data_IF_726174346431
#
_entry.id   IF_726174346431
#
_cell.length_a   1.000
_cell.length_b   1.000
_cell.length_c   1.000
_cell.angle_alpha   90.00
_cell.angle_beta   90.00
_cell.angle_gamma   90.00
#
_symmetry.space_group_name_H-M   'P 1'
#
loop_
_entity.id
_entity.type
_entity.pdbx_description
1 polymer ?
#
# COMPACT_ATOMS: atom_id res chain seq x y z
N UNK A 1 19.11 56.91 -5.48
CA UNK A 1 18.35 56.72 -7.47
C UNK A 1 17.81 58.03 -7.76
N UNK A 2 17.95 58.71 -8.86
CA UNK A 2 18.27 59.89 -9.85
C UNK A 2 16.63 59.68 -9.81
N UNK A 3 15.43 60.24 -9.57
CA UNK A 3 14.18 60.03 -10.33
C UNK A 3 14.24 61.15 -11.51
N UNK A 4 13.27 60.40 -12.30
CA UNK A 4 13.33 61.10 -13.42
C UNK A 4 12.42 62.15 -13.83
N UNK A 5 12.88 63.07 -14.18
CA UNK A 5 11.73 64.28 -14.21
C UNK A 5 11.19 64.42 -14.98
N UNK A 6 9.68 65.40 -15.52
CA UNK A 6 8.94 65.37 -16.61
C UNK A 6 9.72 66.00 -17.56
N UNK A 7 11.22 66.70 -17.20
CA UNK A 7 12.00 67.56 -18.70
C UNK A 7 12.85 66.06 -19.40
N UNK A 8 12.98 65.23 -18.41
CA UNK A 8 14.01 63.81 -19.00
C UNK A 8 13.23 62.84 -19.69
N UNK A 9 11.78 63.21 -19.59
CA UNK A 9 10.43 62.05 -20.61
C UNK A 9 10.32 63.04 -21.34
N UNK A 10 10.55 64.33 -21.62
CA UNK A 10 10.06 65.54 -22.92
C UNK A 10 11.65 64.91 -23.64
N UNK A 11 12.36 64.77 -23.37
CA UNK A 11 13.76 64.60 -24.10
C UNK A 11 13.83 62.89 -25.09
N UNK A 12 13.22 62.34 -23.84
CA UNK A 12 13.12 60.91 -24.18
C UNK A 12 12.11 60.34 -25.55
N UNK A 13 11.19 61.52 -25.37
CA UNK A 13 10.18 61.71 -26.84
C UNK A 13 10.47 62.14 -28.12
N UNK A 14 11.30 63.22 -27.63
CA UNK A 14 11.91 63.83 -28.90
C UNK A 14 12.59 63.11 -29.64
N UNK A 15 13.68 62.27 -29.01
CA UNK A 15 14.68 61.08 -29.51
C UNK A 15 14.10 60.34 -29.91
N UNK A 16 12.47 59.98 -29.99
CA UNK A 16 11.77 58.85 -30.50
C UNK A 16 12.38 56.94 -29.81
N UNK A 17 12.94 57.51 -28.57
CA UNK A 17 13.39 56.31 -27.83
C UNK A 17 12.21 56.18 -26.47
N UNK A 18 11.55 55.04 -27.10
CA UNK A 18 10.47 53.94 -26.36
C UNK A 18 11.07 53.39 -25.84
N UNK A 19 11.07 53.68 -23.65
CA UNK A 19 11.73 53.06 -22.74
C UNK A 19 10.38 52.21 -22.55
N UNK A 20 10.92 50.55 -23.25
CA UNK A 20 9.77 49.50 -22.69
C UNK A 20 10.46 49.47 -21.45
N UNK A 21 9.65 49.63 -20.42
CA UNK A 21 9.59 48.88 -18.83
C UNK A 21 9.29 47.13 -19.60
N UNK A 22 10.22 46.65 -19.97
CA UNK A 22 9.55 44.82 -19.34
C UNK A 22 9.00 44.51 -18.41
N UNK A 23 7.37 44.54 -18.96
CA UNK A 23 6.86 43.90 -17.53
C UNK A 23 7.28 42.47 -17.02
N UNK A 24 7.78 42.56 -16.00
CA UNK A 24 8.02 40.90 -15.56
C UNK A 24 6.99 40.14 -15.24
N UNK A 25 6.78 39.06 -16.38
CA UNK A 25 5.74 38.40 -16.80
C UNK A 25 5.54 37.53 -15.41
N UNK A 26 4.73 37.40 -14.64
CA UNK A 26 3.72 36.53 -13.69
C UNK A 26 4.82 35.44 -13.47
N UNK A 27 5.28 35.43 -12.48
CA UNK A 27 6.12 33.85 -12.30
C UNK A 27 5.04 32.87 -12.14
N UNK A 28 5.38 31.50 -12.68
CA UNK A 28 4.65 30.60 -12.99
C UNK A 28 4.79 29.97 -10.86
N UNK A 29 4.16 28.95 -11.07
CA UNK A 29 3.86 28.47 -9.58
C UNK A 29 5.14 27.42 -8.88
N UNK A 30 5.39 26.90 -10.07
CA UNK A 30 6.90 26.81 -9.84
C UNK A 30 7.91 27.19 -9.30
N UNK A 31 8.11 28.63 -9.96
CA UNK A 31 9.10 29.77 -10.30
C UNK A 31 8.63 30.15 -9.02
N UNK A 32 7.79 30.53 -8.01
CA UNK A 32 7.19 30.81 -6.77
C UNK A 32 7.73 29.83 -5.81
N UNK A 33 7.38 28.34 -6.20
CA UNK A 33 7.62 28.04 -4.89
C UNK A 33 9.82 27.22 -5.09
N UNK A 34 10.15 27.51 -6.12
CA UNK A 34 11.43 27.45 -6.30
C UNK A 34 12.15 28.62 -5.40
N UNK A 35 11.69 30.07 -5.69
CA UNK A 35 12.08 31.56 -5.01
C UNK A 35 12.31 31.34 -3.19
N UNK A 36 10.71 30.64 -3.05
CA UNK A 36 10.63 30.64 -1.37
C UNK A 36 10.96 29.64 -1.19
N UNK A 37 11.43 28.66 -2.09
CA UNK A 37 12.61 27.46 -1.22
C UNK A 37 14.21 28.01 -1.08
N UNK A 38 14.37 29.14 -1.97
CA UNK A 38 15.66 29.73 -1.68
C UNK A 38 15.55 30.72 -0.59
N UNK A 39 14.87 31.47 -0.74
CA UNK A 39 14.56 32.17 0.69
C UNK A 39 14.61 31.87 2.00
N UNK A 40 14.13 30.33 1.96
CA UNK A 40 14.27 29.49 2.94
C UNK A 40 15.55 28.89 3.69
N UNK A 41 16.40 29.20 2.71
CA UNK A 41 17.75 28.37 2.18
C UNK A 41 18.56 30.46 2.93
N UNK A 42 18.01 30.86 2.34
CA UNK A 42 19.09 32.44 2.81
C UNK A 42 18.56 32.27 4.48
N UNK A 43 17.65 32.24 4.58
CA UNK A 43 17.08 32.38 6.34
C UNK A 43 17.97 31.77 7.28
N UNK A 44 17.88 30.43 6.93
CA UNK A 44 18.86 29.67 7.30
C UNK A 44 20.48 30.07 7.21
N UNK A 45 21.03 30.56 6.23
CA UNK A 45 22.52 30.58 6.87
C UNK A 45 22.40 32.10 7.49
N UNK A 46 21.11 32.79 7.28
CA UNK A 46 21.59 34.62 8.45
C UNK A 46 21.07 33.91 10.22
N UNK A 47 20.52 32.85 10.34
CA UNK A 47 20.27 31.85 11.25
C UNK A 47 21.82 31.19 11.89
N UNK A 48 22.09 30.97 10.98
CA UNK A 48 23.09 29.55 11.43
C UNK A 48 24.78 29.68 11.32
N UNK A 49 24.77 30.78 10.23
CA UNK A 49 25.62 31.60 9.69
C UNK A 49 26.52 30.65 8.67
N UNK A 50 26.00 29.25 8.25
CA UNK A 50 27.00 28.78 7.73
C UNK A 50 25.72 28.32 6.37
N UNK A 51 26.22 27.61 5.27
CA UNK A 51 25.72 27.14 3.96
C UNK A 51 25.39 25.50 5.04
N UNK A 52 23.95 25.14 4.49
CA UNK A 52 23.74 24.22 4.70
C UNK A 52 24.25 22.98 3.97
N UNK A 53 24.79 22.09 5.13
CA UNK A 53 25.73 20.83 4.57
C UNK A 53 24.80 19.65 4.38
N UNK A 54 25.42 18.28 3.94
CA UNK A 54 25.34 17.05 3.89
C UNK A 54 25.42 16.34 5.56
N UNK A 55 24.99 15.16 5.67
CA UNK A 55 25.20 14.40 7.04
C UNK A 55 24.21 14.10 7.52
N UNK A 56 24.36 12.52 8.50
CA UNK A 56 23.41 12.15 9.23
C UNK A 56 23.25 12.28 10.72
N UNK A 57 23.97 13.61 11.28
CA UNK A 57 24.48 13.73 12.03
C UNK A 57 23.70 15.19 12.20
N UNK A 58 23.47 15.86 10.95
CA UNK A 58 22.43 17.00 10.78
C UNK A 58 21.22 17.43 10.80
N UNK A 59 20.27 18.09 11.26
CA UNK A 59 19.26 18.36 11.61
C UNK A 59 18.55 18.06 9.91
N UNK A 60 17.24 17.54 10.42
CA UNK A 60 16.63 17.01 9.08
C UNK A 60 16.28 18.46 7.84
N UNK A 61 16.10 19.58 8.77
CA UNK A 61 15.87 21.04 7.24
C UNK A 61 17.13 20.74 6.78
N UNK A 62 17.98 21.10 7.92
CA UNK A 62 19.15 21.07 7.29
C UNK A 62 20.42 20.56 5.92
N UNK A 63 19.69 18.88 6.24
CA UNK A 63 19.67 18.53 5.14
C UNK A 63 19.09 18.65 3.82
N UNK A 64 17.49 18.96 4.20
CA UNK A 64 16.25 19.07 2.70
C UNK A 64 16.73 20.22 2.14
N UNK A 65 17.54 21.40 3.13
CA UNK A 65 17.99 23.23 2.35
C UNK A 65 19.44 22.41 1.62
N UNK A 66 20.51 21.57 2.18
CA UNK A 66 21.39 20.97 1.25
C UNK A 66 21.36 20.34 -0.49
N UNK A 67 20.32 19.53 0.13
CA UNK A 67 19.93 19.13 -1.24
C UNK A 67 19.13 19.78 -2.07
N UNK A 68 18.22 20.84 -1.98
CA UNK A 68 17.63 21.59 -2.46
C UNK A 68 18.87 22.62 -3.10
N UNK A 69 19.49 23.36 -2.38
CA UNK A 69 20.64 24.21 -2.93
C UNK A 69 21.45 23.14 -3.86
N UNK A 70 21.88 21.83 -3.54
CA UNK A 70 22.80 21.45 -4.78
C UNK A 70 21.64 21.40 -6.40
N UNK A 71 20.29 21.14 -6.54
CA UNK A 71 19.68 21.01 -7.23
C UNK A 71 19.32 22.30 -7.91
N UNK A 72 19.09 23.76 -7.05
CA UNK A 72 18.84 24.79 -7.54
C UNK A 72 20.18 25.36 -8.25
N UNK A 73 21.70 25.18 -7.63
CA UNK A 73 22.53 25.25 -8.48
C UNK A 73 22.96 24.31 -9.61
N UNK A 74 22.97 23.40 -9.70
CA UNK A 74 22.43 22.32 -11.07
C UNK A 74 21.84 22.48 -12.12
N UNK A 75 20.68 23.21 -11.77
CA UNK A 75 19.81 23.96 -12.68
C UNK A 75 19.84 25.31 -13.39
N UNK A 76 20.31 24.90 -14.55
CA UNK A 76 20.37 26.58 -15.29
C UNK A 76 19.43 27.24 -14.82
N UNK A 77 18.14 26.60 -15.49
CA UNK A 77 17.12 27.33 -15.34
C UNK A 77 16.73 28.19 -13.62
N UNK A 78 16.96 27.32 -12.60
CA UNK A 78 16.80 27.74 -11.48
C UNK A 78 17.99 28.67 -11.24
N UNK A 79 19.25 28.70 -11.27
CA UNK A 79 20.31 29.38 -10.91
C UNK A 79 20.16 30.90 -11.63
N UNK A 80 19.13 30.79 -12.85
CA UNK A 80 18.85 32.21 -13.73
C UNK A 80 17.84 32.66 -13.06
N UNK A 81 17.22 31.92 -12.34
CA UNK A 81 15.79 32.25 -11.66
C UNK A 81 16.16 33.18 -10.31
N UNK A 82 17.28 32.57 -9.83
CA UNK A 82 17.69 32.89 -8.40
C UNK A 82 18.57 33.88 -7.84
N UNK A 83 19.55 33.71 -8.86
CA UNK A 83 20.74 34.44 -9.15
C UNK A 83 20.78 35.92 -8.69
N UNK A 84 19.35 36.55 -9.00
CA UNK A 84 19.43 38.40 -8.72
C UNK A 84 18.90 38.08 -6.63
N UNK A 85 18.35 37.21 -6.53
CA UNK A 85 18.38 37.25 -5.03
C UNK A 85 19.29 36.47 -4.02
N UNK A 86 20.44 35.90 -4.52
CA UNK A 86 21.35 35.66 -4.00
C UNK A 86 22.68 36.76 -3.73
N UNK A 87 22.35 37.19 -2.42
CA UNK A 87 22.67 38.25 -1.65
C UNK A 87 23.95 37.98 -0.62
N UNK A 88 23.86 35.80 -0.86
CA UNK A 88 25.06 35.89 0.32
C UNK A 88 25.71 34.53 -0.53
N UNK A 89 26.17 35.18 -2.18
CA UNK A 89 27.01 33.90 -2.77
C UNK A 89 26.81 32.55 -2.78
N UNK A 90 25.45 32.18 -2.14
CA UNK A 90 25.44 30.90 -2.12
C UNK A 90 25.65 30.18 -3.22
N UNK A 91 24.90 30.62 -4.52
CA UNK A 91 25.41 29.91 -5.92
C UNK A 91 26.46 30.06 -6.74
N UNK A 92 27.90 30.81 -5.68
CA UNK A 92 29.00 30.90 -6.25
C UNK A 92 29.96 29.97 -6.37
N UNK A 93 29.50 28.96 -4.85
CA UNK A 93 30.61 27.94 -4.28
C UNK A 93 30.05 26.91 -5.06
N UNK A 94 29.02 26.49 -5.51
CA UNK A 94 28.68 25.11 -6.22
C UNK A 94 28.92 25.62 -7.72
N UNK A 95 29.79 26.15 -8.14
CA UNK A 95 30.09 26.44 -9.76
C UNK A 95 30.54 25.91 -9.93
N UNK A 96 31.65 24.61 -9.51
CA UNK A 96 32.57 23.92 -9.77
C UNK A 96 32.61 22.74 -8.51
N UNK A 97 31.34 21.98 -9.18
CA UNK A 97 31.57 20.89 -8.75
C UNK A 97 31.26 19.94 -10.06
N UNK A 98 32.45 20.71 -10.95
CA UNK A 98 31.97 19.93 -12.32
C UNK A 98 32.17 18.71 -12.02
N UNK A 99 31.59 17.33 -12.20
CA UNK A 99 32.30 16.61 -13.33
C UNK A 99 33.44 15.62 -12.58
N UNK A 100 33.96 15.92 -11.53
CA UNK A 100 34.80 14.43 -11.11
C UNK A 100 33.69 13.24 -11.24
N UNK A 101 33.34 12.99 -12.31
CA UNK A 101 33.80 11.69 -13.45
C UNK A 101 35.20 11.32 -12.60
N UNK A 102 35.07 10.69 -11.36
CA UNK A 102 35.39 9.98 -10.85
C UNK A 102 34.77 8.96 -10.12
N UNK A 103 33.55 8.97 -10.68
CA UNK A 103 31.95 7.68 -10.30
C UNK A 103 31.90 7.18 -11.68
N UNK A 104 32.66 7.75 -13.24
CA UNK A 104 32.41 7.04 -13.84
C UNK A 104 33.47 6.65 -14.65
N UNK A 105 34.91 6.03 -13.88
CA UNK A 105 36.22 5.17 -14.24
C UNK A 105 36.51 4.39 -13.10
N UNK A 106 34.82 4.18 -12.07
CA UNK A 106 35.04 3.14 -10.86
C UNK A 106 34.59 1.81 -11.83
N UNK A 107 35.56 0.97 -11.65
CA UNK A 107 35.04 -0.58 -12.47
C UNK A 107 34.10 -1.02 -11.36
N UNK A 108 33.62 -1.40 -11.44
CA UNK A 108 32.26 -2.28 -10.65
C UNK A 108 32.75 -3.37 -9.71
N UNK A 109 33.61 -3.99 -9.92
CA UNK A 109 34.92 -4.83 -8.87
C UNK A 109 35.51 -3.62 -7.85
N UNK A 110 36.24 -2.40 -8.31
CA UNK A 110 36.88 -1.78 -7.41
C UNK A 110 35.47 -1.07 -6.28
N UNK A 111 34.53 -0.82 -6.71
CA UNK A 111 33.55 -0.48 -6.18
C UNK A 111 32.63 -1.07 -4.90
N UNK A 112 32.92 -2.38 -5.01
CA UNK A 112 32.64 -3.24 -4.62
C UNK A 112 33.71 -3.39 -3.32
N UNK A 113 34.76 -3.56 -3.92
CA UNK A 113 35.94 -3.60 -2.72
C UNK A 113 36.19 -2.50 -1.79
N UNK A 114 35.70 -1.40 -2.49
CA UNK A 114 35.69 -0.51 -1.04
C UNK A 114 34.30 -0.60 -0.48
N UNK A 115 33.70 -0.83 -0.78
CA UNK A 115 32.53 -1.31 0.23
C UNK A 115 32.73 -2.12 1.36
N UNK A 116 33.69 -3.10 1.42
CA UNK A 116 34.30 -4.05 2.60
C UNK A 116 33.30 -5.06 2.73
N UNK A 117 32.62 -5.63 0.96
CA UNK A 117 31.73 -6.71 0.87
C UNK A 117 32.64 -7.70 0.32
N UNK A 118 32.93 -8.36 1.29
CA UNK A 118 33.46 -9.43 1.09
C UNK A 118 32.36 -10.50 1.21
N UNK A 119 32.86 -11.17 -0.22
CA UNK A 119 32.00 -12.37 -0.67
C UNK A 119 31.50 -13.28 0.03
N UNK A 120 31.14 -13.34 1.41
CA UNK A 120 30.33 -14.38 2.37
C UNK A 120 28.91 -13.95 2.13
N UNK A 121 28.07 -14.31 1.33
CA UNK A 121 27.17 -14.59 1.13
C UNK A 121 26.01 -13.98 2.67
N UNK A 122 25.85 -12.65 2.57
CA UNK A 122 25.30 -12.62 3.90
C UNK A 122 23.83 -12.62 3.71
N UNK A 123 22.97 -12.88 5.04
CA UNK A 123 22.09 -12.93 5.06
C UNK A 123 20.82 -12.16 4.24
N UNK A 124 21.04 -11.39 3.05
CA UNK A 124 20.66 -10.50 2.69
C UNK A 124 19.73 -11.40 1.81
N UNK A 125 19.92 -12.50 1.29
CA UNK A 125 19.08 -13.38 0.87
C UNK A 125 17.91 -13.75 1.38
N UNK A 126 18.10 -14.47 2.94
CA UNK A 126 17.31 -14.55 3.51
C UNK A 126 15.94 -13.88 4.28
N UNK A 127 14.93 -13.98 3.65
CA UNK A 127 13.64 -12.51 4.34
C UNK A 127 13.31 -12.91 5.56
N UNK A 128 13.64 -12.64 6.58
CA UNK A 128 13.01 -13.28 8.00
C UNK A 128 12.14 -12.48 8.59
N UNK A 129 11.77 -11.36 7.90
CA UNK A 129 10.98 -10.32 8.23
C UNK A 129 9.75 -10.17 7.21
N UNK A 130 9.74 -10.74 5.96
CA UNK A 130 8.53 -10.49 5.02
C UNK A 130 7.84 -12.36 4.85
N UNK A 131 6.91 -11.88 4.97
CA UNK A 131 5.69 -13.33 5.26
C UNK A 131 6.65 -13.76 3.58
N UNK A 132 6.02 -15.36 3.48
CA UNK A 132 6.92 -15.79 2.72
C UNK A 132 6.09 -15.82 1.46
N UNK A 133 6.87 -16.29 0.02
CA UNK A 133 6.34 -15.87 -1.00
C UNK A 133 4.95 -16.93 -1.69
N UNK A 134 5.14 -18.37 -1.25
CA UNK A 134 3.87 -19.40 -0.94
C UNK A 134 2.26 -18.59 0.34
N UNK A 135 3.15 -17.84 1.18
CA UNK A 135 1.80 -16.96 2.45
C UNK A 135 1.43 -15.96 1.34
N UNK A 136 2.10 -14.97 0.55
CA UNK A 136 1.60 -13.74 -0.51
C UNK A 136 0.83 -14.45 -1.11
N UNK A 137 0.81 -15.23 -2.10
CA UNK A 137 0.36 -16.41 -3.32
C UNK A 137 -1.10 -16.97 -2.50
N UNK A 138 -0.88 -17.42 -1.82
CA UNK A 138 -2.40 -17.78 -0.90
C UNK A 138 -2.95 -16.58 -0.30
N UNK A 139 -2.81 -15.71 0.10
CA UNK A 139 -3.01 -14.41 0.23
C UNK A 139 -3.51 -13.70 -0.81
N UNK A 140 -2.76 -13.94 -1.90
CA UNK A 140 -3.65 -13.03 -3.22
C UNK A 140 -5.21 -13.95 -3.91
N UNK A 141 -4.74 -15.68 -3.96
CA UNK A 141 -5.58 -16.22 -4.56
C UNK A 141 -6.94 -16.06 -3.36
N UNK A 142 -6.77 -15.79 -2.09
CA UNK A 142 -7.92 -15.21 -0.98
C UNK A 142 -8.52 -13.88 -0.98
N UNK A 143 -7.73 -13.01 -2.06
CA UNK A 143 -7.92 -11.49 -1.97
C UNK A 143 -8.87 -11.48 -3.47
N UNK A 144 -8.38 -12.42 -4.05
CA UNK A 144 -9.44 -12.38 -6.22
C UNK A 144 -10.67 -12.71 -5.10
N UNK A 145 -11.65 -12.11 -4.90
CA UNK A 145 -12.79 -12.17 -4.68
C UNK A 145 -13.70 -11.25 -5.70
N UNK A 146 -14.47 -12.04 -6.54
CA UNK A 146 -15.51 -11.46 -7.38
C UNK A 146 -16.96 -11.10 -6.89
N UNK A 147 -17.41 -10.78 -7.73
CA UNK A 147 -19.20 -10.14 -7.63
C UNK A 147 -19.54 -11.68 -7.88
N UNK A 148 -20.27 -12.10 -6.75
CA UNK A 148 -21.50 -13.08 -6.79
C UNK A 148 -22.76 -12.63 -8.14
N UNK A 149 -22.46 -13.29 -9.31
CA UNK A 149 -24.16 -12.74 -10.50
C UNK A 149 -25.60 -13.22 -9.72
N UNK A 150 -25.27 -14.73 -8.68
CA UNK A 150 -26.16 -15.26 -7.82
C UNK A 150 -26.82 -15.38 -6.72
N UNK A 151 -25.44 -14.40 -6.27
CA UNK A 151 -26.15 -14.28 -4.66
C UNK A 151 -27.54 -14.22 -4.41
N UNK A 152 -28.54 -13.90 -5.30
CA UNK A 152 -29.55 -13.97 -4.79
C UNK A 152 -30.34 -15.39 -3.82
N UNK A 153 -29.60 -16.63 -4.91
CA UNK A 153 -29.98 -17.78 -4.16
C UNK A 153 -29.93 -17.95 -2.99
N UNK A 154 -28.46 -17.36 -2.74
CA UNK A 154 -27.35 -18.02 -1.62
C UNK A 154 -27.86 -17.00 -0.23
N UNK A 155 -28.08 -15.52 -0.66
CA UNK A 155 -29.12 -15.09 0.80
C UNK A 155 -29.66 -15.57 1.62
N UNK A 156 -31.01 -15.81 1.02
CA UNK A 156 -31.67 -17.01 2.32
C UNK A 156 -31.19 -17.53 2.98
N UNK A 157 -29.75 -18.35 2.76
CA UNK A 157 -29.21 -19.56 3.44
C UNK A 157 -28.47 -18.67 4.47
N UNK A 158 -27.66 -17.77 3.84
CA UNK A 158 -26.98 -16.95 5.09
C UNK A 158 -27.74 -16.37 5.94
N UNK A 159 -28.80 -16.16 5.42
CA UNK A 159 -30.02 -15.40 6.63
C UNK A 159 -30.85 -16.61 7.48
N UNK A 160 -30.89 -17.37 7.03
CA UNK A 160 -31.48 -18.44 8.07
C UNK A 160 -30.46 -19.09 9.09
N UNK A 161 -28.70 -19.17 8.25
CA UNK A 161 -27.52 -19.79 9.42
C UNK A 161 -27.50 -18.67 10.32
N UNK A 162 -27.77 -17.40 10.07
CA UNK A 162 -27.69 -16.01 11.35
C UNK A 162 -28.93 -16.22 12.65
N UNK A 163 -29.73 -16.92 11.66
CA UNK A 163 -31.17 -16.92 12.71
C UNK A 163 -30.58 -17.79 13.65
N UNK A 164 -30.57 -19.13 13.18
CA UNK A 164 -30.15 -20.08 13.84
C UNK A 164 -28.38 -19.81 14.86
N UNK A 165 -28.20 -19.13 14.16
CA UNK A 165 -26.67 -18.70 15.35
C UNK A 165 -27.06 -18.25 16.81
N UNK A 166 -28.15 -17.47 16.31
CA UNK A 166 -28.71 -16.27 17.05
C UNK A 166 -29.29 -17.06 18.19
N UNK A 167 -30.45 -17.98 17.63
CA UNK A 167 -31.00 -18.66 18.59
C UNK A 167 -30.30 -19.41 19.14
N UNK A 168 -28.99 -20.57 18.64
CA UNK A 168 -28.43 -21.59 19.79
C UNK A 168 -28.46 -22.57 19.13
N UNK A 169 -29.40 -22.37 17.99
CA UNK A 169 -29.50 -24.03 16.81
C UNK A 169 -28.21 -24.38 16.21
N UNK A 170 -27.51 -23.14 15.43
CA UNK A 170 -26.12 -23.93 15.04
C UNK A 170 -24.86 -23.46 16.04
N UNK A 171 -23.92 -24.01 16.16
CA UNK A 171 -22.90 -23.73 16.73
C UNK A 171 -21.96 -23.35 15.92
N UNK A 172 -20.74 -21.93 16.17
CA UNK A 172 -19.81 -22.11 15.60
C UNK A 172 -18.19 -22.54 16.22
N UNK A 173 -17.64 -23.36 15.70
CA UNK A 173 -16.66 -24.10 16.76
C UNK A 173 -15.37 -23.52 15.70
N UNK A 174 -14.16 -24.08 16.49
CA UNK A 174 -12.76 -23.54 15.86
C UNK A 174 -12.70 -25.08 15.04
N UNK A 175 -12.30 -24.25 13.77
CA UNK A 175 -12.29 -24.99 12.28
C UNK A 175 -11.08 -25.89 13.28
N UNK A 176 -11.06 -27.59 13.08
CA UNK A 176 -9.70 -28.48 13.03
C UNK A 176 -9.52 -29.31 11.99
N UNK A 177 -8.40 -29.75 11.90
CA UNK A 177 -7.63 -30.05 10.47
C UNK A 177 -8.90 -32.09 10.40
N UNK A 178 -9.63 -32.13 10.94
CA UNK A 178 -10.66 -33.69 10.66
C UNK A 178 -11.53 -33.26 10.39
N UNK A 179 -12.13 -31.55 10.06
CA UNK A 179 -13.17 -31.11 9.64
C UNK A 179 -13.39 -31.12 7.96
N UNK A 180 -14.36 -31.94 7.57
CA UNK A 180 -14.47 -32.60 6.38
C UNK A 180 -15.11 -30.95 5.73
N UNK A 181 -14.29 -29.98 4.56
CA UNK A 181 -14.73 -28.94 3.82
C UNK A 181 -15.57 -29.43 2.69
N UNK A 182 -17.07 -29.96 2.69
CA UNK A 182 -17.69 -30.00 1.86
C UNK A 182 -18.52 -28.87 0.65
N UNK A 183 -19.64 -29.10 0.04
CA UNK A 183 -20.55 -28.39 -0.41
C UNK A 183 -21.41 -28.17 0.66
N UNK A 184 -22.10 -26.81 0.44
CA UNK A 184 -23.31 -27.09 1.46
C UNK A 184 -22.69 -26.53 2.83
N UNK A 185 -21.52 -26.60 3.06
CA UNK A 185 -21.15 -26.10 4.38
C UNK A 185 -21.13 -24.92 4.69
N UNK A 186 -20.67 -24.34 6.44
CA UNK A 186 -20.48 -22.85 6.14
C UNK A 186 -19.55 -22.78 7.36
N UNK A 187 -18.60 -21.64 6.72
CA UNK A 187 -17.57 -21.36 7.59
C UNK A 187 -17.83 -20.01 8.01
N UNK A 188 -16.82 -19.85 9.10
CA UNK A 188 -16.40 -17.99 9.40
C UNK A 188 -14.47 -18.33 8.89
N UNK A 189 -14.52 -17.41 8.08
CA UNK A 189 -12.88 -16.55 7.61
C UNK A 189 -13.32 -15.12 7.52
N UNK A 190 -12.27 -14.66 8.60
CA UNK A 190 -12.01 -13.22 8.94
C UNK A 190 -12.78 -12.45 9.35
N UNK A 191 -13.61 -13.14 10.03
CA UNK A 191 -15.31 -12.87 10.83
C UNK A 191 -16.26 -12.41 9.80
N UNK A 192 -16.30 -13.34 8.71
CA UNK A 192 -17.04 -13.37 7.33
C UNK A 192 -17.83 -14.75 7.24
N UNK A 193 -18.88 -14.55 7.26
CA UNK A 193 -19.54 -16.23 6.62
C UNK A 193 -19.33 -16.51 5.57
N UNK A 194 -18.60 -18.16 5.08
CA UNK A 194 -18.55 -18.33 3.74
C UNK A 194 -19.35 -19.44 3.52
N UNK A 195 -19.85 -20.04 2.52
CA UNK A 195 -20.31 -21.06 1.96
C UNK A 195 -19.55 -22.20 0.93
N UNK A 196 -19.55 -23.03 0.90
CA UNK A 196 -19.47 -23.67 -0.39
C UNK A 196 -20.30 -24.53 -1.35
N UNK A 197 -20.30 -23.65 -2.19
CA UNK A 197 -21.54 -24.03 -3.27
C UNK A 197 -20.98 -25.01 -3.90
N UNK A 198 -19.84 -24.97 -4.35
CA UNK A 198 -19.35 -26.43 -5.38
C UNK A 198 -18.34 -27.12 -5.01
N UNK A 199 -17.99 -28.46 -4.62
CA UNK A 199 -16.59 -28.95 -4.90
C UNK A 199 -16.10 -29.54 -6.27
N UNK A 200 -15.11 -28.68 -7.15
CA UNK A 200 -14.98 -29.80 -8.60
C UNK A 200 -13.83 -31.00 -8.21
N UNK A 201 -13.56 -31.25 -9.20
CA UNK A 201 -12.87 -32.83 -9.23
C UNK A 201 -11.78 -32.86 -8.13
N UNK A 202 -11.33 -33.80 -7.28
CA UNK A 202 -10.66 -34.24 -6.68
C UNK A 202 -9.50 -34.48 -7.16
N UNK A 203 -8.85 -33.91 -7.07
CA UNK A 203 -7.27 -34.27 -7.56
C UNK A 203 -6.15 -34.61 -6.56
N UNK A 204 -5.59 -36.00 -6.57
CA UNK A 204 -4.80 -36.32 -5.67
C UNK A 204 -3.26 -36.10 -6.01
N UNK A 205 -2.63 -35.09 -5.33
CA UNK A 205 -1.11 -34.84 -5.33
C UNK A 205 -0.03 -35.88 -5.45
N UNK A 206 1.00 -36.39 -5.63
CA UNK A 206 2.25 -37.34 -5.72
C UNK A 206 2.74 -37.42 -4.64
N UNK A 207 2.08 -36.82 -3.43
CA UNK A 207 2.16 -36.97 -2.15
C UNK A 207 0.96 -37.60 -1.13
N UNK A 208 0.13 -38.25 -2.19
CA UNK A 208 -1.01 -38.75 -1.71
C UNK A 208 -2.42 -38.08 -0.79
N UNK A 209 -1.96 -36.23 -1.28
CA UNK A 209 -3.27 -35.81 -0.66
C UNK A 209 -4.29 -35.32 -1.25
N UNK A 210 -5.61 -35.22 -1.49
CA UNK A 210 -6.49 -34.87 -2.18
C UNK A 210 -6.63 -33.26 -1.78
N UNK A 211 -6.73 -32.58 -3.41
CA UNK A 211 -7.26 -31.21 -3.29
C UNK A 211 -8.42 -31.17 -4.37
N UNK A 212 -8.98 -30.04 -4.38
CA UNK A 212 -9.92 -29.74 -4.96
C UNK A 212 -10.47 -28.28 -5.31
N UNK A 213 -10.65 -28.11 -6.01
CA UNK A 213 -11.39 -26.49 -6.32
C UNK A 213 -12.30 -26.34 -5.75
N UNK A 214 -12.55 -25.35 -4.94
CA UNK A 214 -14.15 -25.11 -4.73
C UNK A 214 -14.92 -23.70 -4.97
N UNK A 215 -15.98 -23.24 -5.32
CA UNK A 215 -16.59 -22.15 -5.22
C UNK A 215 -17.10 -21.81 -3.95
N UNK A 216 -16.40 -20.55 -3.44
CA UNK A 216 -17.11 -20.02 -2.09
C UNK A 216 -17.60 -18.75 -2.70
N UNK A 217 -19.03 -18.65 -1.47
CA UNK A 217 -19.61 -17.67 -1.50
C UNK A 217 -19.69 -16.72 -0.33
N UNK A 218 -19.51 -15.73 0.13
CA UNK A 218 -19.47 -15.02 1.13
C UNK A 218 -20.47 -14.39 1.51
N UNK A 219 -20.92 -13.83 2.66
CA UNK A 219 -22.25 -13.47 3.06
C UNK A 219 -22.49 -11.94 2.44
N UNK A 220 -21.21 -10.87 1.93
CA UNK A 220 -21.35 -9.81 1.11
C UNK A 220 -21.82 -10.04 -0.20
N UNK A 221 -22.02 -10.87 -0.45
CA UNK A 221 -22.55 -11.23 -2.52
C UNK A 221 -21.11 -11.01 -3.28
N UNK A 222 -19.96 -11.57 -2.56
CA UNK A 222 -18.87 -11.97 -3.39
C UNK A 222 -18.15 -13.78 -2.95
N UNK A 223 -18.14 -13.99 -4.61
CA UNK A 223 -17.53 -15.35 -4.34
C UNK A 223 -15.61 -15.44 -4.76
N UNK A 224 -15.29 -16.33 -4.56
CA UNK A 224 -13.83 -17.26 -4.57
C UNK A 224 -14.08 -18.31 -4.86
N UNK A 225 -12.81 -18.35 -5.50
CA UNK A 225 -12.41 -19.65 -6.94
C UNK A 225 -11.15 -20.74 -5.81
N UNK A 226 -11.29 -21.15 -5.07
CA UNK A 226 -10.16 -21.16 -4.12
C UNK A 226 -9.92 -22.64 -4.13
N UNK A 227 -8.78 -22.86 -3.71
CA UNK A 227 -8.12 -24.74 -3.50
C UNK A 227 -8.69 -25.23 -2.33
N UNK A 228 -9.20 -25.93 -1.73
CA UNK A 228 -9.75 -27.15 -0.87
C UNK A 228 -8.70 -26.99 0.05
N UNK A 229 -7.45 -27.20 -0.22
CA UNK A 229 -6.15 -26.75 1.29
C UNK A 229 -6.00 -25.33 1.45
N UNK A 230 -5.96 -24.23 0.28
CA UNK A 230 -5.87 -23.22 0.62
C UNK A 230 -6.84 -22.52 1.65
N UNK A 231 -7.98 -23.16 1.17
CA UNK A 231 -9.41 -22.54 2.56
C UNK A 231 -9.05 -23.18 4.09
N UNK A 232 -8.30 -24.47 4.04
CA UNK A 232 -8.39 -25.18 5.04
C UNK A 232 -6.68 -24.58 5.88
N UNK A 233 -6.11 -24.30 5.18
CA UNK A 233 -4.65 -22.99 5.50
C UNK A 233 -5.33 -21.82 6.55
N UNK A 234 -6.14 -21.13 5.69
CA UNK A 234 -6.79 -19.90 6.11
C UNK A 234 -7.69 -20.02 7.17
N UNK A 235 -8.65 -20.71 6.82
CA UNK A 235 -9.23 -21.50 8.37
C UNK A 235 -8.51 -21.78 9.64
N UNK A 236 -7.58 -22.66 9.33
CA UNK A 236 -6.79 -23.07 10.49
C UNK A 236 -5.88 -21.77 10.97
N UNK A 237 -4.70 -21.28 10.53
CA UNK A 237 -4.36 -19.85 10.29
C UNK A 237 -5.10 -18.52 10.95
N UNK A 238 -6.11 -18.54 10.54
CA UNK A 238 -6.71 -17.38 11.45
C UNK A 238 -7.69 -17.52 12.76
N UNK A 239 -7.49 -16.68 13.42
CA UNK A 239 -8.22 -16.82 15.22
C UNK A 239 -9.51 -16.79 14.99
N UNK A 240 -10.30 -16.06 14.00
CA UNK A 240 -11.32 -16.10 13.96
C UNK A 240 -11.86 -16.96 12.93
N UNK A 241 -11.16 -18.34 12.40
CA UNK A 241 -11.50 -19.28 11.96
C UNK A 241 -12.50 -20.30 13.07
N UNK A 242 -13.82 -20.55 11.99
CA UNK A 242 -14.68 -21.21 12.56
C UNK A 242 -15.27 -22.13 11.49
N UNK A 243 -15.99 -23.20 12.08
CA UNK A 243 -16.85 -23.99 11.37
C UNK A 243 -18.38 -23.90 11.78
N UNK A 244 -19.51 -23.74 10.84
CA UNK A 244 -20.64 -23.81 11.68
C UNK A 244 -21.09 -24.91 11.26
N UNK A 245 -21.46 -25.47 12.45
CA UNK A 245 -21.99 -27.03 12.50
C UNK A 245 -23.32 -26.85 11.58
N UNK A 246 -23.62 -27.95 11.02
CA UNK A 246 -25.11 -28.19 10.64
C UNK A 246 -26.15 -28.42 12.32
N UNK A 247 -27.50 -27.87 11.75
CA UNK A 247 -28.56 -28.01 13.19
C UNK A 247 -28.75 -29.54 12.80
N UNK A 248 -28.40 -29.76 14.27
CA UNK A 248 -28.76 -31.10 14.92
C UNK A 248 -30.48 -31.35 13.93
N UNK A 249 -30.61 -32.08 13.39
CA UNK A 249 -31.60 -32.41 13.38
C UNK A 249 -32.38 -33.33 14.46
N UNK A 250 -33.12 -32.91 15.33
CA UNK A 250 -33.69 -33.21 16.82
C UNK A 250 -33.91 -34.58 16.79
N UNK A 251 -33.60 -35.06 17.59
CA UNK A 251 -33.55 -36.97 17.68
C UNK A 251 -34.55 -37.32 16.84
N UNK A 252 -35.16 -38.36 15.90
CA UNK A 252 -35.65 -38.94 15.34
C UNK A 252 -36.70 -39.92 16.63
N UNK A 253 -36.40 -39.41 17.57
CA UNK A 253 -36.87 -40.15 19.22
C UNK A 253 -36.78 -39.38 19.95
N UNK A 254 -37.50 -38.41 19.92
CA UNK A 254 -37.59 -37.51 21.19
C UNK A 254 -38.19 -37.99 22.62
N UNK A 255 -37.47 -38.07 23.27
CA UNK A 255 -37.79 -38.66 24.40
C UNK A 255 -38.76 -37.74 25.65
N UNK A 256 -39.14 -36.75 24.87
CA UNK A 256 -40.30 -36.16 25.24
C UNK A 256 -41.53 -36.02 24.44
N UNK A 257 -42.38 -36.67 25.15
CA UNK A 257 -44.01 -36.36 24.23
C UNK A 257 -44.40 -35.19 24.56
N UNK A 258 -44.81 -34.97 23.22
CA UNK A 258 -45.87 -33.88 22.80
C UNK A 258 -46.76 -33.46 23.44
N UNK A 259 -47.17 -33.26 24.42
CA UNK A 259 -48.52 -32.67 25.16
C UNK A 259 -49.55 -32.85 23.82
N UNK A 260 -50.19 -33.53 23.43
CA UNK A 260 -50.95 -33.55 22.47
C UNK A 260 -51.16 -34.99 21.51
N UNK A 261 -49.97 -35.81 21.41
CA UNK A 261 -50.10 -37.33 21.11
C UNK A 261 -51.14 -37.78 22.00
N UNK A 262 -52.07 -38.32 21.57
CA UNK A 262 -53.53 -39.02 21.77
C UNK A 262 -52.82 -40.01 21.12
N UNK A 263 -52.49 -41.15 21.46
CA UNK A 263 -52.57 -42.59 20.97
C UNK A 263 -54.19 -42.91 20.85
N UNK A 264 -54.52 -42.77 19.70
CA UNK A 264 -55.64 -43.17 18.58
C UNK A 264 -55.11 -44.41 18.16
N UNK A 265 -55.48 -45.55 19.28
CA UNK A 265 -55.13 -47.10 18.63
C UNK A 265 -56.34 -47.51 19.89
N UNK A 266 -57.56 -47.45 18.59
CA UNK A 266 -58.61 -48.74 19.40
C UNK A 266 -58.33 -50.10 18.18
N UNK A 267 -58.33 -51.14 19.21
CA UNK A 267 -58.37 -52.46 18.69
C UNK A 267 -59.52 -52.46 18.22
#
# INVERSE_FOLDING_TARGET
>A
MADFTDEDDALLAELGVEVEAKRVGSRTPLQERIIAGFEDIQRFVEEHGHAPCHGEARDIFERIYAVRLDRIAQLPECRDLVAPLDHQGLLSGHATASDDDEADELDDDALLAALGVDDELSDITDLRHVRPSAEKRAAEEIANRERCANFAIFKPLFEQVQRDLDQGVRTARRFERKSEIEPGRFFILGGQKAYVAEKGKVEINANGNSDARLRVIFDNGTESNLLMRSLQKALTSDEAGRRIDDPVAGPLFADQQQEGDAASGTI
#
